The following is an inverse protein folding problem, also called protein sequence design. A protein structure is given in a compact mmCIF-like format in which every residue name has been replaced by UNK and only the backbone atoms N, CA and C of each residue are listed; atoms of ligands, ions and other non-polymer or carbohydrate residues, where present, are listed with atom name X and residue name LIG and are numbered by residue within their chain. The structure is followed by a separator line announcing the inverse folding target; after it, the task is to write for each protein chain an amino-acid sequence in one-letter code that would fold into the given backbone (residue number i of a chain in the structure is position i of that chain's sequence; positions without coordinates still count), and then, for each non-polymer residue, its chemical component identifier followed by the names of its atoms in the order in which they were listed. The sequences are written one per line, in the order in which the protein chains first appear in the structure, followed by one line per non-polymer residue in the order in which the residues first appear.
data_IF_594140577633
#
_entry.id   IF_594140577633
#
_cell.length_a   1.000
_cell.length_b   1.000
_cell.length_c   1.000
_cell.angle_alpha   90.00
_cell.angle_beta   90.00
_cell.angle_gamma   90.00
#
_symmetry.space_group_name_H-M   'P 1'
#
loop_
_entity.id
_entity.type
_entity.pdbx_description
1 polymer ?
#
# COMPACT_ATOMS: atom_id res chain seq x y z
N UNK A 1 -6.02 -16.03 -8.14
CA UNK A 1 -7.46 -15.35 -8.62
C UNK A 1 -7.84 -15.06 -7.23
N UNK A 2 -8.91 -14.14 -6.74
CA UNK A 2 -9.44 -14.07 -5.69
C UNK A 2 -10.91 -15.19 -5.17
N UNK A 3 -10.77 -16.01 -4.06
CA UNK A 3 -11.61 -16.85 -3.65
C UNK A 3 -11.74 -16.24 -2.37
N UNK A 4 -13.53 -15.80 -2.09
CA UNK A 4 -13.92 -15.22 -0.97
C UNK A 4 -13.42 -16.42 0.38
N UNK A 5 -14.04 -17.68 0.16
CA UNK A 5 -13.82 -18.89 0.97
C UNK A 5 -12.61 -18.67 1.68
N UNK A 6 -11.81 -19.35 0.74
CA UNK A 6 -9.78 -19.45 0.92
C UNK A 6 -9.54 -18.01 1.75
N UNK A 7 -9.81 -16.86 1.15
CA UNK A 7 -9.22 -15.50 1.78
C UNK A 7 -9.87 -15.59 3.18
N UNK A 8 -11.45 -15.84 3.18
CA UNK A 8 -12.17 -15.07 4.73
C UNK A 8 -11.18 -16.25 5.67
N UNK A 9 -11.37 -17.61 5.07
CA UNK A 9 -10.86 -18.85 6.16
C UNK A 9 -9.27 -18.25 6.70
N UNK A 10 -8.42 -17.66 5.77
CA UNK A 10 -7.12 -17.62 5.79
C UNK A 10 -7.31 -16.18 6.65
N UNK A 11 -7.95 -15.23 6.74
CA UNK A 11 -7.79 -13.91 7.28
C UNK A 11 -8.52 -14.42 9.07
N UNK A 12 -9.05 -14.89 8.80
CA UNK A 12 -9.86 -15.48 10.17
C UNK A 12 -8.99 -15.95 11.62
N UNK A 13 -8.46 -17.26 10.77
CA UNK A 13 -6.72 -17.47 11.25
C UNK A 13 -5.91 -16.56 11.65
N UNK A 14 -5.57 -16.09 11.05
CA UNK A 14 -4.78 -15.13 11.14
C UNK A 14 -4.99 -14.19 12.20
N UNK A 15 -6.51 -13.57 12.27
CA UNK A 15 -7.04 -12.46 13.13
C UNK A 15 -6.61 -13.78 14.51
N UNK A 16 -7.62 -14.38 14.40
CA UNK A 16 -7.22 -15.50 15.78
C UNK A 16 -5.97 -15.42 16.53
N UNK A 17 -4.67 -14.90 15.83
CA UNK A 17 -3.63 -15.15 15.87
C UNK A 17 -2.27 -13.77 16.45
N UNK A 18 -3.08 -12.94 15.90
CA UNK A 18 -2.51 -11.77 15.50
C UNK A 18 -3.09 -10.46 15.22
N UNK A 19 -3.40 -9.25 16.53
CA UNK A 19 -4.14 -8.38 16.77
C UNK A 19 -3.61 -6.94 16.07
N UNK A 20 -2.10 -7.43 15.63
CA UNK A 20 -1.47 -5.85 14.78
C UNK A 20 -2.22 -5.71 13.11
N UNK A 21 -1.97 -4.76 12.96
CA UNK A 21 -1.86 -4.15 11.45
C UNK A 21 -1.64 -5.20 10.70
N UNK A 22 -2.82 -6.18 9.50
CA UNK A 22 -2.35 -6.37 8.50
C UNK A 22 -2.60 -5.42 7.32
N UNK A 23 -1.56 -5.76 6.16
CA UNK A 23 -1.87 -4.71 5.15
C UNK A 23 -1.22 -6.18 3.90
N UNK A 24 -2.35 -6.21 2.56
CA UNK A 24 -1.75 -7.05 1.66
C UNK A 24 -1.65 -6.26 0.20
N UNK A 25 -1.02 -6.90 -0.80
CA UNK A 25 -0.74 -6.09 -1.39
C UNK A 25 -1.33 -7.22 -2.84
N UNK A 26 -2.63 -7.15 -3.37
CA UNK A 26 -2.90 -8.31 -4.68
C UNK A 26 -2.42 -7.88 -5.32
N UNK A 27 -2.33 -9.34 -6.19
CA UNK A 27 -1.51 -8.76 -7.56
C UNK A 27 -2.41 -9.51 -8.53
N UNK A 28 -3.55 -9.77 -8.52
CA UNK A 28 -4.74 -10.37 -9.47
C UNK A 28 -5.94 -9.19 -9.05
N UNK A 29 -6.67 -8.64 -10.55
CA UNK A 29 -7.33 -8.09 -10.93
C UNK A 29 -8.77 -8.23 -9.87
N UNK A 30 -9.00 -9.54 -9.74
CA UNK A 30 -9.65 -10.12 -9.45
C UNK A 30 -10.57 -9.76 -7.59
N UNK A 31 -8.84 -9.30 -7.40
CA UNK A 31 -9.19 -8.82 -5.23
C UNK A 31 -9.61 -7.33 -5.34
N UNK A 32 -10.12 -7.04 -6.27
CA UNK A 32 -10.56 -5.42 -6.54
C UNK A 32 -12.24 -5.75 -5.80
N UNK A 33 -13.13 -7.28 -5.97
CA UNK A 33 -14.19 -7.64 -5.13
C UNK A 33 -13.91 -7.86 -3.42
N UNK A 34 -12.77 -7.63 -2.89
CA UNK A 34 -12.73 -8.20 -1.90
C UNK A 34 -12.91 -7.02 -0.56
N UNK A 35 -13.17 -6.25 -1.31
CA UNK A 35 -13.09 -4.88 -0.53
C UNK A 35 -13.55 -4.74 0.88
N UNK A 36 -15.09 -5.48 1.02
CA UNK A 36 -16.08 -5.81 2.01
C UNK A 36 -15.63 -6.80 3.35
N UNK A 37 -15.13 -7.93 2.66
CA UNK A 37 -14.37 -8.54 3.22
C UNK A 37 -13.26 -8.42 3.95
N UNK A 38 -12.21 -7.62 3.26
CA UNK A 38 -11.24 -6.70 3.73
C UNK A 38 -11.89 -5.64 4.88
N UNK A 39 -12.32 -4.73 4.69
CA UNK A 39 -12.68 -4.41 6.16
C UNK A 39 -13.28 -4.77 6.84
N UNK A 40 -14.25 -6.28 6.64
CA UNK A 40 -14.94 -6.45 7.84
C UNK A 40 -13.79 -7.27 8.90
N UNK A 41 -12.53 -8.29 8.24
CA UNK A 41 -11.91 -8.60 8.84
C UNK A 41 -10.59 -7.95 9.09
N UNK A 42 -10.66 -6.24 8.96
CA UNK A 42 -9.93 -5.50 9.75
C UNK A 42 -8.31 -5.89 8.72
N UNK A 43 -8.30 -5.80 7.53
CA UNK A 43 -6.83 -6.14 6.50
C UNK A 43 -7.33 -4.89 5.33
N UNK A 44 -5.80 -3.98 5.28
CA UNK A 44 -5.92 -2.76 4.89
C UNK A 44 -5.60 -3.28 3.28
N UNK A 45 -5.36 -2.67 2.28
CA UNK A 45 -4.48 -2.94 1.45
C UNK A 45 -3.86 -1.55 1.07
N UNK A 46 -2.76 -1.97 0.45
CA UNK A 46 -1.61 -1.15 0.01
C UNK A 46 -1.83 -0.69 -1.14
N UNK A 47 -1.27 1.23 -1.03
CA UNK A 47 -1.40 1.88 -2.46
C UNK A 47 -0.11 1.09 -2.92
N UNK A 48 -0.34 1.17 -4.36
CA UNK A 48 0.70 0.88 -4.82
C UNK A 48 1.07 1.42 -6.01
N UNK A 49 2.31 1.83 -6.32
CA UNK A 49 2.76 2.50 -7.75
C UNK A 49 4.01 1.69 -8.34
N UNK A 50 4.15 1.31 -9.22
CA UNK A 50 2.81 1.50 -10.36
C UNK A 50 2.17 0.64 -10.31
N UNK A 51 0.72 1.09 -10.50
CA UNK A 51 -0.58 0.09 -10.52
C UNK A 51 -0.77 -0.75 -11.36
N UNK A 52 -0.91 -1.99 -10.36
CA UNK A 52 -1.18 -3.68 -11.20
C UNK A 52 -2.40 -3.82 -11.31
N UNK A 53 -3.80 -3.42 -10.11
CA UNK A 53 -4.88 -3.66 -10.38
C UNK A 53 -5.82 -2.58 -10.21
N UNK A 54 -6.88 -2.21 -10.75
CA UNK A 54 -7.66 -1.04 -10.89
C UNK A 54 -8.10 -0.17 -9.39
N UNK A 55 -7.80 -1.15 -8.53
CA UNK A 55 -8.12 -0.26 -7.38
C UNK A 55 -7.14 -0.12 -6.43
N UNK A 56 -5.83 -0.46 -6.64
CA UNK A 56 -4.51 -0.19 -5.97
C UNK A 56 -3.69 1.07 -6.06
N UNK A 57 -4.22 2.20 -6.48
CA UNK A 57 -3.44 3.67 -7.06
C UNK A 57 -3.79 4.45 -5.67
N UNK A 58 -4.40 3.45 -4.96
CA UNK A 58 -4.54 4.39 -3.60
C UNK A 58 -5.10 3.48 -2.28
N UNK A 59 -4.63 4.02 -1.41
CA UNK A 59 -5.17 2.93 -0.05
C UNK A 59 -6.33 2.30 0.34
N UNK A 60 -6.95 1.22 0.47
CA UNK A 60 -8.02 0.57 0.25
C UNK A 60 -7.96 -0.63 1.59
N UNK A 61 -9.22 -1.04 1.18
CA UNK A 61 -9.76 -2.46 2.48
C UNK A 61 -10.12 -1.50 3.76
N UNK A 62 -9.85 -2.19 5.15
CA UNK A 62 -10.05 -1.66 6.08
C UNK A 62 -9.61 0.06 6.53
N UNK A 63 -9.69 0.90 7.08
CA UNK A 63 -8.97 2.10 6.98
C UNK A 63 -8.58 2.59 8.53
N UNK A 64 -7.94 1.34 8.78
CA UNK A 64 -7.24 1.68 10.91
C UNK A 64 -5.69 1.80 9.92
N UNK A 65 -4.75 1.53 8.94
CA UNK A 65 -3.96 1.85 8.50
C UNK A 65 -3.85 2.42 7.01
N UNK A 66 -3.21 3.03 7.11
CA UNK A 66 -2.63 3.55 5.34
C UNK A 66 -1.38 2.77 5.09
N UNK A 67 -1.03 2.30 3.91
CA UNK A 67 0.36 2.27 3.71
C UNK A 67 0.42 1.84 2.18
N UNK A 68 1.36 2.73 1.45
CA UNK A 68 2.24 3.00 0.05
C UNK A 68 3.17 2.32 -0.10
N UNK A 69 3.51 0.95 -0.87
CA UNK A 69 4.36 0.62 -1.58
C UNK A 69 4.52 1.08 -2.87
N UNK A 70 6.29 1.49 -2.78
CA UNK A 70 6.09 2.41 -4.36
C UNK A 70 7.82 2.31 -4.92
N UNK A 71 7.22 1.16 -6.21
CA UNK A 71 8.50 0.31 -6.93
C UNK A 71 9.05 1.04 -7.89
N UNK A 72 8.86 2.10 -8.23
CA UNK A 72 9.72 2.78 -9.45
C UNK A 72 9.08 3.23 -10.47
N UNK A 73 9.47 4.23 -11.23
CA UNK A 73 8.59 4.15 -12.46
C UNK A 73 9.66 5.35 -13.34
N UNK A 74 9.67 4.97 -14.66
CA UNK A 74 9.37 4.11 -15.56
C UNK A 74 9.34 2.47 -15.19
N UNK A 75 10.61 2.17 -14.69
CA UNK A 75 11.03 1.11 -14.92
C UNK A 75 10.28 0.28 -13.05
N UNK A 76 10.30 -0.63 -12.83
CA UNK A 76 9.68 -1.23 -11.64
C UNK A 76 11.26 -1.63 -11.17
N UNK A 77 11.53 -1.41 -9.65
CA UNK A 77 12.32 -1.64 -9.02
C UNK A 77 13.47 -0.84 -9.43
N UNK A 78 13.96 -0.06 -10.22
CA UNK A 78 15.01 0.42 -11.09
C UNK A 78 15.28 1.91 -11.08
N UNK A 79 13.93 2.94 -11.54
CA UNK A 79 13.88 4.20 -11.78
C UNK A 79 13.35 4.83 -10.11
N UNK A 80 14.59 5.96 -9.96
CA UNK A 80 13.79 6.53 -9.05
C UNK A 80 13.03 7.77 -9.42
N UNK A 81 12.19 8.24 -8.90
CA UNK A 81 10.60 9.00 -8.88
C UNK A 81 11.37 10.66 -8.93
N UNK A 82 10.88 11.19 -10.03
CA UNK A 82 11.15 12.66 -10.21
C UNK A 82 11.15 13.11 -8.86
N UNK A 83 11.46 14.48 -7.90
CA UNK A 83 10.93 14.94 -6.98
C UNK A 83 10.12 15.68 -6.95
N UNK A 84 9.04 16.48 -7.98
CA UNK A 84 7.85 16.39 -7.88
C UNK A 84 7.08 15.64 -7.72
N UNK A 85 6.80 14.22 -8.05
CA UNK A 85 5.97 13.24 -7.53
C UNK A 85 6.48 12.80 -6.15
N UNK A 86 7.34 12.86 -5.86
CA UNK A 86 7.55 12.59 -4.17
C UNK A 86 7.02 13.49 -3.72
N UNK A 87 6.70 14.73 -3.76
CA UNK A 87 6.24 15.97 -3.53
C UNK A 87 4.84 16.25 -3.44
N UNK A 88 4.26 15.79 -4.31
CA UNK A 88 2.76 15.06 -4.89
C UNK A 88 2.70 13.89 -3.76
N UNK A 89 2.86 13.01 -3.84
CA UNK A 89 2.90 11.97 -2.69
C UNK A 89 3.06 12.38 -1.34
N UNK A 90 4.07 13.51 -0.99
CA UNK A 90 4.09 13.84 0.68
C UNK A 90 2.69 14.30 0.90
N UNK A 91 2.44 15.14 0.01
CA UNK A 91 0.69 15.93 -0.12
C UNK A 91 -0.28 15.32 0.58
N UNK A 92 0.06 14.06 0.38
CA UNK A 92 -1.74 12.54 -0.23
C UNK A 92 -1.23 12.21 0.72
N UNK A 93 -0.07 11.75 1.56
CA UNK A 93 0.39 11.38 3.12
C UNK A 93 -0.08 12.26 4.06
N UNK A 94 0.41 13.22 4.01
CA UNK A 94 -0.05 14.77 4.87
C UNK A 94 -1.36 14.98 5.20
N UNK A 95 -1.94 14.84 4.25
CA UNK A 95 -3.59 14.94 4.49
C UNK A 95 -4.09 13.65 5.32
N UNK A 96 -4.00 12.59 5.08
CA UNK A 96 -4.09 11.59 6.27
C UNK A 96 -3.70 11.73 7.44
N UNK A 97 -2.31 12.00 7.57
CA UNK A 97 -2.39 12.35 8.68
C UNK A 97 -3.30 13.01 9.53
N UNK A 98 -3.64 13.79 9.14
CA UNK A 98 -4.71 14.95 9.67
C UNK A 98 -5.81 13.86 10.08
N UNK A 99 -6.58 12.70 9.67
CA UNK A 99 -6.65 11.46 9.75
C UNK A 99 -6.81 10.71 11.42
N UNK A 100 -5.64 11.06 11.94
CA UNK A 100 -4.89 10.23 13.05
C UNK A 100 -4.89 8.99 12.59
N UNK A 101 -4.72 8.26 11.42
CA UNK A 101 -4.15 6.77 11.37
C UNK A 101 -3.07 6.60 11.36
N UNK A 102 -2.67 5.39 11.56
CA UNK A 102 -0.89 5.13 11.25
C UNK A 102 -0.94 4.86 9.99
N UNK A 103 0.61 5.34 9.59
CA UNK A 103 0.40 5.63 7.90
C UNK A 103 1.99 4.64 7.65
N UNK A 104 2.30 3.88 7.03
CA UNK A 104 3.71 3.55 6.27
C UNK A 104 3.88 4.25 5.03
N UNK A 105 4.53 4.42 4.21
CA UNK A 105 5.28 4.39 3.14
C UNK A 105 6.67 3.87 3.26
N UNK A 106 6.86 2.75 2.36
CA UNK A 106 7.79 2.23 1.46
C UNK A 106 8.00 2.40 0.18
N UNK A 107 9.18 2.75 -0.28
CA UNK A 107 9.87 2.59 -1.35
C UNK A 107 11.05 1.66 -1.33
N UNK A 108 10.48 1.03 -2.57
CA UNK A 108 11.11 -0.50 -3.01
C UNK A 108 11.49 -0.35 -4.34
N UNK A 109 12.16 0.85 -5.21
CA UNK A 109 12.89 0.68 -5.91
C UNK A 109 14.58 0.60 -5.84
N UNK A 110 14.80 -0.08 -5.16
CA UNK A 110 15.95 -0.59 -4.65
C UNK A 110 17.16 -1.43 -5.46
N UNK A 111 17.19 -1.29 -6.78
CA UNK A 111 18.00 -2.36 -7.46
C UNK A 111 18.89 -1.96 -8.11
N UNK A 112 18.89 -0.33 -8.01
CA UNK A 112 19.95 0.54 -8.48
C UNK A 112 20.22 1.79 -6.92
N UNK A 113 19.30 1.23 -5.89
CA UNK A 113 19.74 2.41 -4.97
C UNK A 113 19.09 3.94 -5.10
N UNK A 114 17.87 3.62 -5.94
CA UNK A 114 17.14 4.86 -6.22
C UNK A 114 15.89 5.24 -4.67
N UNK A 115 15.69 3.83 -3.83
CA UNK A 115 14.80 3.99 -2.52
C UNK A 115 15.41 4.73 -1.50
N UNK A 116 16.67 4.92 -1.07
CA UNK A 116 17.05 5.61 -0.38
C UNK A 116 17.13 7.19 -0.78
N UNK A 117 17.31 7.64 -1.96
CA UNK A 117 17.11 8.70 -2.17
C UNK A 117 15.74 9.49 -2.24
N UNK A 118 15.08 8.81 -2.50
CA UNK A 118 13.64 8.91 -2.66
C UNK A 118 12.88 8.95 -1.19
N UNK A 119 13.35 8.45 -0.21
CA UNK A 119 12.72 7.98 1.18
C UNK A 119 13.29 9.54 1.94
N UNK A 120 14.99 9.67 1.83
CA UNK A 120 15.13 10.63 1.78
C UNK A 120 14.16 12.25 2.21
N UNK A 121 14.74 12.43 0.51
CA UNK A 121 13.44 13.22 0.17
C UNK A 121 11.93 13.60 0.84
N UNK A 122 11.49 12.38 0.71
CA UNK A 122 10.15 12.11 1.40
C UNK A 122 10.17 12.99 3.04
N UNK A 123 11.34 12.51 3.38
CA UNK A 123 11.40 12.81 5.15
C UNK A 123 11.53 14.48 5.40
N UNK A 124 12.56 15.19 4.06
CA UNK A 124 12.28 16.92 4.42
C UNK A 124 11.08 17.41 4.05
N UNK A 125 10.25 16.80 3.77
CA UNK A 125 8.78 17.47 3.07
C UNK A 125 7.59 17.42 4.42
#
# INVERSE_FOLDING_TARGET
MFDPVVAGDFFEILRARFSGYVVIEPRHESWVEAQALLIQLRIAQVAVDPSRIRNDSAPGGWPGIRYWRLHGSPQIYYSAYAEEWVEDKARQIASTLAEGVPIWCMFDNTARGAALGNALHLKTL
#
